data_IF_714034824391
#
_entry.id   IF_714034824391
#
_cell.length_a   1.000
_cell.length_b   1.000
_cell.length_c   1.000
_cell.angle_alpha   90.00
_cell.angle_beta   90.00
_cell.angle_gamma   90.00
#
_symmetry.space_group_name_H-M   'P 1'
#
loop_
_entity.id
_entity.type
_entity.pdbx_description
1 polymer ?
#
# COMPACT_ATOMS: atom_id res chain seq x y z
N UNK A 1 -17.55 1.64 1.13
CA UNK A 1 -17.18 3.05 0.51
C UNK A 1 -16.23 2.48 -0.47
N UNK A 2 -15.63 3.44 -0.93
CA UNK A 2 -15.22 3.52 -3.00
C UNK A 2 -14.00 2.24 -3.00
N UNK A 3 -13.14 2.15 -1.77
CA UNK A 3 -12.15 1.18 -1.77
C UNK A 3 -12.48 0.08 -1.04
N UNK A 4 -13.41 -0.48 -0.99
CA UNK A 4 -13.92 -1.43 -0.08
C UNK A 4 -14.35 -2.75 -1.35
N UNK A 5 -13.24 -4.03 -0.61
CA UNK A 5 -12.99 -4.91 -1.81
C UNK A 5 -14.39 -6.25 -1.05
N UNK A 6 -15.04 -6.09 -0.46
CA UNK A 6 -15.88 -6.51 0.70
C UNK A 6 -15.34 -7.91 1.54
N UNK A 7 -14.15 -8.02 1.85
CA UNK A 7 -13.13 -8.68 2.71
C UNK A 7 -12.97 -7.78 3.57
N UNK A 8 -13.76 -8.12 4.75
CA UNK A 8 -13.78 -7.56 6.16
C UNK A 8 -12.29 -7.32 6.52
N UNK A 9 -11.02 -8.08 6.30
CA UNK A 9 -9.79 -8.21 7.09
C UNK A 9 -8.99 -7.34 6.06
N UNK A 10 -9.33 -7.18 5.17
CA UNK A 10 -8.71 -6.26 3.68
C UNK A 10 -9.61 -5.12 4.00
N UNK A 11 -10.14 -4.73 4.26
CA UNK A 11 -11.02 -3.41 4.07
C UNK A 11 -10.30 -2.87 5.46
N UNK A 12 -10.03 -3.67 6.25
CA UNK A 12 -9.31 -2.80 7.59
C UNK A 12 -8.19 -2.13 6.95
N UNK A 13 -7.11 -3.37 6.49
CA UNK A 13 -5.70 -2.83 5.71
C UNK A 13 -5.72 -1.94 5.16
N UNK A 14 -6.25 -1.94 4.30
CA UNK A 14 -6.62 -0.69 3.43
C UNK A 14 -6.78 0.58 3.99
N UNK A 15 -8.03 0.54 5.11
CA UNK A 15 -8.28 1.59 5.78
C UNK A 15 -7.05 1.94 6.81
N UNK A 16 -6.29 1.22 7.54
CA UNK A 16 -5.36 1.43 8.17
C UNK A 16 -3.73 2.03 6.83
N UNK A 17 -3.99 1.69 5.85
CA UNK A 17 -2.38 2.20 4.82
C UNK A 17 -2.96 3.67 4.55
N UNK A 18 -4.82 4.01 4.38
CA UNK A 18 -5.36 5.48 4.35
C UNK A 18 -4.67 5.98 5.27
N UNK A 19 -4.71 5.81 6.49
CA UNK A 19 -5.02 6.58 7.88
C UNK A 19 -3.10 6.97 7.59
N UNK A 20 -2.46 6.06 7.40
CA UNK A 20 -0.91 5.94 7.41
C UNK A 20 -0.33 6.96 5.98
N UNK A 21 -0.87 6.98 5.22
CA UNK A 21 -0.46 7.81 4.62
C UNK A 21 -1.08 9.21 4.64
N UNK A 22 -2.02 9.62 5.17
CA UNK A 22 -2.67 11.09 5.79
C UNK A 22 -2.04 11.46 7.13
N UNK A 23 -1.14 10.44 7.32
CA UNK A 23 -0.50 10.87 8.72
C UNK A 23 0.85 11.25 7.95
N UNK A 24 1.61 10.96 7.18
CA UNK A 24 2.59 11.39 6.45
C UNK A 24 2.58 12.89 5.93
N UNK A 25 1.74 12.70 4.93
CA UNK A 25 1.22 14.13 4.44
C UNK A 25 0.43 14.98 5.84
N UNK A 26 0.51 14.84 6.52
CA UNK A 26 0.08 15.64 7.82
C UNK A 26 1.56 16.26 8.49
N UNK A 27 2.40 15.02 8.64
CA UNK A 27 3.82 15.22 8.79
C UNK A 27 4.59 16.32 7.62
N UNK A 28 4.35 16.16 6.50
CA UNK A 28 5.29 16.83 5.63
C UNK A 28 4.31 18.59 5.47
N UNK A 29 3.23 18.62 5.80
CA UNK A 29 2.52 19.82 5.95
C UNK A 29 3.12 20.65 7.05
N UNK A 30 3.02 19.69 8.24
CA UNK A 30 3.82 20.42 9.34
C UNK A 30 5.35 20.52 10.05
N UNK A 31 5.99 20.01 8.61
CA UNK A 31 7.65 20.08 8.50
C UNK A 31 8.18 19.76 9.76
N UNK A 32 7.22 18.08 9.93
CA UNK A 32 8.04 17.41 10.57
C UNK A 32 9.79 17.36 10.41
N UNK A 33 10.61 16.83 11.50
CA UNK A 33 12.04 16.36 10.84
C UNK A 33 11.99 15.08 9.91
N UNK A 34 13.32 15.24 9.45
CA UNK A 34 13.72 13.60 8.67
C UNK A 34 13.39 12.85 9.45
N UNK A 35 14.07 12.52 10.77
CA UNK A 35 13.82 11.37 11.46
C UNK A 35 12.28 10.95 11.63
N UNK A 36 11.43 11.96 11.99
CA UNK A 36 9.78 11.63 12.03
C UNK A 36 9.99 11.31 10.86
N UNK A 37 10.03 11.96 9.63
CA UNK A 37 9.05 11.54 8.43
C UNK A 37 9.82 10.29 8.08
N UNK A 38 11.38 9.85 8.57
CA UNK A 38 11.85 8.56 8.01
C UNK A 38 10.96 7.69 8.61
N UNK A 39 10.51 7.59 10.07
CA UNK A 39 9.96 6.60 11.30
C UNK A 39 8.67 6.50 10.58
N UNK A 40 7.95 7.58 10.17
CA UNK A 40 6.82 7.47 9.29
C UNK A 40 6.76 6.45 7.83
N UNK A 41 7.54 6.69 7.27
CA UNK A 41 7.42 5.82 6.08
C UNK A 41 8.15 4.98 5.90
N UNK A 42 9.21 4.39 7.36
CA UNK A 42 8.90 2.89 7.51
C UNK A 42 8.33 2.44 7.58
N UNK A 43 7.44 2.98 8.74
CA UNK A 43 6.04 2.23 9.12
C UNK A 43 5.15 1.92 7.76
N UNK A 44 5.10 2.84 7.10
CA UNK A 44 3.99 2.47 5.75
C UNK A 44 4.61 1.71 5.30
N UNK A 45 6.05 1.34 4.82
CA UNK A 45 6.77 0.46 4.13
C UNK A 45 6.48 -1.51 4.66
N UNK A 46 6.50 -0.81 5.87
CA UNK A 46 6.36 -2.37 6.48
C UNK A 46 4.99 -2.87 6.93
N UNK A 47 3.91 -2.10 6.88
CA UNK A 47 2.77 -2.45 6.81
C UNK A 47 2.34 -2.77 5.52
N UNK A 48 2.63 -1.90 4.31
CA UNK A 48 2.31 -2.08 3.37
C UNK A 48 2.77 -3.94 2.99
N UNK A 49 3.76 -4.16 3.55
CA UNK A 49 4.42 -5.58 2.99
C UNK A 49 3.42 -6.33 3.74
N UNK A 50 2.97 -6.38 4.93
CA UNK A 50 2.40 -7.14 5.44
C UNK A 50 0.82 -7.48 4.73
N UNK A 51 0.12 -6.21 4.39
CA UNK A 51 -0.94 -6.30 3.79
C UNK A 51 -0.93 -7.15 2.49
N UNK A 52 0.13 -6.97 1.82
CA UNK A 52 0.52 -7.61 0.38
C UNK A 52 0.48 -9.26 0.91
N UNK A 53 1.22 -9.39 2.08
CA UNK A 53 1.53 -10.99 2.67
C UNK A 53 0.06 -11.64 2.66
N UNK A 54 -0.98 -10.57 3.18
CA UNK A 54 -2.04 -11.17 3.49
C UNK A 54 -2.86 -11.40 2.14
N UNK A 55 -2.99 -10.45 1.11
CA UNK A 55 -3.61 -10.54 -0.12
C UNK A 55 -2.90 -11.65 -1.09
N UNK A 56 -1.65 -11.95 -0.94
CA UNK A 56 -0.81 -13.27 -1.32
C UNK A 56 -0.86 -14.40 -0.76
N UNK A 57 -1.16 -14.50 0.88
CA UNK A 57 -1.90 -15.71 1.32
C UNK A 57 -3.00 -16.20 0.66
N UNK A 58 -4.46 -15.49 0.63
CA UNK A 58 -5.31 -15.63 0.46
C UNK A 58 -5.41 -16.27 -1.21
N UNK A 59 -4.52 -15.36 -2.28
CA UNK A 59 -4.09 -16.11 -4.02
C UNK A 59 -3.79 -17.27 -3.52
N UNK A 60 -2.92 -17.55 -2.91
CA UNK A 60 -2.39 -18.89 -3.08
C UNK A 60 -4.03 -19.58 -2.44
N UNK A 61 -4.03 -19.31 -1.29
CA UNK A 61 -5.12 -20.42 -0.29
C UNK A 61 -6.39 -21.27 -1.79
N UNK A 62 -6.89 -20.02 -2.14
CA UNK A 62 -7.70 -19.72 -3.01
C UNK A 62 -7.72 -20.02 -4.34
N UNK A 63 -6.15 -20.05 -4.97
CA UNK A 63 -5.86 -19.90 -5.98
C UNK A 63 -6.95 -19.19 -7.09
N UNK A 64 -6.34 -17.75 -7.03
CA UNK A 64 -7.00 -16.56 -7.56
C UNK A 64 -5.96 -16.35 -9.50
N UNK A 65 -6.67 -16.72 -10.46
CA UNK A 65 -6.19 -16.65 -11.62
C UNK A 65 -5.15 -15.67 -12.12
N UNK A 66 -5.60 -13.90 -11.12
CA UNK A 66 -4.42 -13.19 -11.47
C UNK A 66 -3.71 -13.00 -10.56
N UNK A 67 -3.10 -13.58 -9.68
CA UNK A 67 -2.22 -13.85 -8.79
C UNK A 67 -1.11 -13.48 -9.05
N UNK A 68 -0.17 -13.51 -10.30
CA UNK A 68 0.87 -13.53 -10.48
C UNK A 68 1.04 -12.12 -11.21
N UNK A 69 0.21 -11.52 -11.89
CA UNK A 69 0.08 -10.16 -11.77
C UNK A 69 -0.41 -9.10 -11.24
N UNK A 70 -0.81 -9.38 -9.98
CA UNK A 70 -0.86 -8.73 -8.63
C UNK A 70 0.23 -8.17 -7.88
N UNK A 71 0.81 -9.85 -7.75
CA UNK A 71 2.08 -9.94 -6.91
C UNK A 71 3.31 -9.11 -7.89
N UNK A 72 3.32 -9.14 -8.98
CA UNK A 72 4.14 -8.18 -9.79
C UNK A 72 3.60 -6.57 -9.19
N UNK A 73 2.51 -5.81 -9.36
CA UNK A 73 2.36 -4.74 -8.75
C UNK A 73 2.92 -4.64 -7.64
N UNK A 74 2.33 -5.09 -6.31
CA UNK A 74 3.15 -5.66 -5.32
C UNK A 74 4.45 -4.71 -5.15
N UNK A 75 6.03 -6.01 -5.91
CA UNK A 75 7.05 -6.15 -5.82
C UNK A 75 7.50 -4.08 -6.43
N UNK A 76 6.74 -4.14 -7.81
CA UNK A 76 7.05 -2.78 -8.08
C UNK A 76 6.51 -1.78 -7.15
N UNK A 77 5.99 -1.82 -6.42
CA UNK A 77 5.25 -0.70 -5.39
C UNK A 77 6.44 -0.67 -4.43
N UNK A 78 6.82 -2.14 -3.83
CA UNK A 78 8.03 -2.09 -2.95
C UNK A 78 9.27 -1.79 -2.95
N UNK A 79 9.64 -2.10 -4.83
CA UNK A 79 10.91 -1.26 -5.07
C UNK A 79 11.30 -0.06 -4.86
N UNK A 80 9.91 1.03 -5.85
CA UNK A 80 9.86 1.93 -5.87
C UNK A 80 10.08 2.70 -4.38
N UNK A 81 9.47 2.08 -3.61
CA UNK A 81 9.60 2.93 -2.26
C UNK A 81 10.54 2.80 -1.40
N UNK A 82 10.99 1.56 -1.58
CA UNK A 82 12.46 1.60 -0.94
C UNK A 82 13.75 2.02 -1.91
N UNK A 83 13.53 2.32 -3.30
CA UNK A 83 14.29 3.75 -3.74
C UNK A 83 14.36 4.68 -3.01
N UNK A 84 13.24 5.42 -2.76
CA UNK A 84 12.73 6.40 -2.09
C UNK A 84 13.24 6.95 -1.05
N UNK A 85 12.85 5.78 -0.12
CA UNK A 85 13.40 6.07 1.16
C UNK A 85 15.03 5.32 1.73
N UNK A 86 15.57 4.72 0.87
CA UNK A 86 16.97 4.97 0.64
C UNK A 86 17.96 6.25 -0.06
N UNK A 87 17.03 6.64 -0.97
CA UNK A 87 17.25 7.83 -1.02
C UNK A 87 17.51 9.14 -0.09
N UNK A 88 16.18 9.02 0.43
CA UNK A 88 15.60 10.11 1.40
C UNK A 88 16.85 9.57 2.41
N UNK A 89 17.09 8.44 2.80
CA UNK A 89 17.93 8.57 4.09
C UNK A 89 19.15 9.14 4.20
N UNK A 90 19.74 8.74 2.80
CA UNK A 90 21.13 9.36 1.95
C UNK A 90 21.24 10.50 1.86
N UNK A 91 19.87 11.55 2.39
CA UNK A 91 19.77 12.65 1.87
C UNK A 91 19.84 12.73 0.56
N UNK A 92 20.07 12.04 -0.76
CA UNK A 92 20.10 12.53 -2.30
C UNK A 92 18.95 12.76 -2.41
N UNK A 93 17.36 12.48 -1.66
CA UNK A 93 16.15 12.88 -2.13
C UNK A 93 15.50 13.19 -0.91
N UNK A 94 14.73 14.41 -1.58
CA UNK A 94 14.11 15.13 -0.66
C UNK A 94 12.36 14.37 -0.71
N UNK A 95 11.47 14.61 0.57
CA UNK A 95 10.47 13.97 0.74
C UNK A 95 9.84 14.92 -0.10
N UNK A 96 8.65 14.56 -1.25
CA UNK A 96 8.16 15.85 -2.10
C UNK A 96 6.69 15.59 -2.21
N UNK A 97 6.13 16.58 -2.68
CA UNK A 97 4.83 16.38 -3.22
C UNK A 97 4.54 15.54 -4.45
N UNK A 98 5.96 15.18 -5.14
CA UNK A 98 6.02 14.30 -5.91
C UNK A 98 5.83 12.89 -5.91
N UNK A 99 6.38 12.76 -4.76
CA UNK A 99 6.83 11.44 -4.03
C UNK A 99 4.87 11.16 -3.29
N UNK A 100 4.66 12.41 -2.85
CA UNK A 100 3.21 11.98 -1.84
C UNK A 100 2.28 11.13 -3.15
N UNK A 101 2.51 12.29 -3.96
CA UNK A 101 1.04 12.06 -5.28
C UNK A 101 1.64 10.85 -5.45
N UNK A 102 2.94 10.12 -5.90
CA UNK A 102 3.23 9.02 -6.35
C UNK A 102 2.46 7.68 -5.09
N UNK A 103 2.95 8.14 -4.09
CA UNK A 103 2.32 6.78 -3.29
C UNK A 103 0.67 6.99 -3.15
N UNK A 104 -0.05 7.95 -3.24
CA UNK A 104 -1.68 8.22 -2.88
C UNK A 104 -2.30 7.68 -4.30
N UNK A 105 -1.19 7.69 -5.42
CA UNK A 105 -2.25 7.40 -6.88
C UNK A 105 -1.86 6.22 -6.84
N UNK A 106 -0.81 5.24 -6.80
CA UNK A 106 -0.39 4.29 -6.69
C UNK A 106 -1.44 3.29 -6.01
N UNK A 107 -1.55 3.61 -4.44
CA UNK A 107 -2.54 3.04 -3.66
C UNK A 107 -3.98 3.11 -3.71
N UNK A 108 -4.18 4.20 -4.36
CA UNK A 108 -5.83 4.55 -5.10
C UNK A 108 -6.28 3.40 -6.29
N UNK A 109 -5.30 3.63 -6.95
CA UNK A 109 -5.34 2.76 -8.78
C UNK A 109 -5.22 1.47 -8.29
N UNK A 110 -4.51 1.28 -7.30
CA UNK A 110 -3.98 -0.59 -7.72
C UNK A 110 -5.44 -1.19 -6.60
N UNK A 111 -5.71 -0.23 -5.54
CA UNK A 111 -7.13 -0.82 -5.01
C UNK A 111 -8.33 -0.91 -5.62
N UNK A 112 -8.24 0.19 -6.17
CA UNK A 112 -9.89 0.18 -7.11
C UNK A 112 -9.89 -0.50 -8.43
N UNK A 113 -8.67 -0.62 -8.89
CA UNK A 113 -8.42 -1.43 -10.46
C UNK A 113 -8.22 -2.94 -9.79
N UNK A 114 -6.85 -3.23 -9.14
CA UNK A 114 -6.35 -4.70 -9.20
C UNK A 114 -7.22 -5.24 -7.50
N UNK A 115 -6.98 -4.76 -7.04
CA UNK A 115 -7.85 -5.19 -5.70
C UNK A 115 -9.58 -5.64 -5.55
N UNK A 116 -10.15 -4.50 -6.34
CA UNK A 116 -11.34 -4.69 -6.38
C UNK A 116 -11.74 -5.90 -7.14
N UNK A 117 -11.25 -6.33 -8.20
CA UNK A 117 -10.71 -7.72 -9.14
C UNK A 117 -11.07 -9.17 -8.45
N UNK A 118 -10.28 -8.89 -7.34
CA UNK A 118 -10.18 -10.11 -6.20
C UNK A 118 -11.48 -10.04 -5.53
N UNK A 119 -12.23 -9.52 -4.95
CA UNK A 119 -13.33 -8.77 -3.79
C UNK A 119 -14.50 -10.33 -4.47
N UNK A 120 -15.15 -9.86 -5.57
CA UNK A 120 -15.96 -11.03 -6.04
C UNK A 120 -15.40 -12.48 -6.09
N UNK A 121 -14.60 -12.93 -6.69
CA UNK A 121 -13.68 -13.83 -6.34
C UNK A 121 -13.67 -14.64 -5.10
N UNK A 122 -13.09 -13.95 -4.58
CA UNK A 122 -13.38 -14.45 -2.60
C UNK A 122 -14.39 -14.44 -2.44
N UNK A 123 -15.31 -13.42 -2.42
CA UNK A 123 -16.43 -13.43 -1.67
C UNK A 123 -17.61 -14.99 -2.52
N UNK A 124 -17.31 -15.61 -3.70
CA UNK A 124 -17.57 -16.95 -4.09
C UNK A 124 -16.91 -17.62 -3.08
N UNK A 125 -15.92 -17.28 -3.22
CA UNK A 125 -15.29 -18.63 -2.71
C UNK A 125 -15.27 -19.00 -0.59
N UNK A 126 -16.33 -17.69 -0.44
CA UNK A 126 -16.75 -17.62 1.26
C UNK A 126 -16.33 -16.45 2.02
N UNK A 127 -14.91 -16.20 1.63
CA UNK A 127 -14.65 -14.97 2.14
C UNK A 127 -14.58 -13.82 2.01
N UNK A 128 -15.20 -13.43 3.21
CA UNK A 128 -16.10 -11.84 3.56
C UNK A 128 -15.34 -10.98 4.54
#
# INVERSE_FOLDING_TARGET
>A
DELSVQVAEIDQQHQKLVSMLNELHDAMRERKSKDSLGKIIEGLVGYAGTHFATEEKYFDQYGYPEATAHIGEHREFVAKVSDFKQGFDEGQIMLSIDVMDFLENWLVTHIQGSDKKYGPFFNEKGLR
#
